data_IF_772913133249
#
_entry.id   IF_772913133249
#
_cell.length_a   1.000
_cell.length_b   1.000
_cell.length_c   1.000
_cell.angle_alpha   90.00
_cell.angle_beta   90.00
_cell.angle_gamma   90.00
#
_symmetry.space_group_name_H-M   'P 1'
#
loop_
_entity.id
_entity.type
_entity.pdbx_description
1 polymer ?
#
# COMPACT_ATOMS: atom_id res chain seq x y z
N UNK A 1 11.28 2.86 -14.45
CA UNK A 1 11.46 2.11 -13.93
C UNK A 1 10.64 0.29 -14.19
N UNK A 2 11.47 -0.30 -14.63
CA UNK A 2 11.18 -2.26 -15.02
C UNK A 2 11.87 -2.74 -14.25
N UNK A 3 10.49 -4.20 -13.54
CA UNK A 3 11.27 -5.19 -12.74
C UNK A 3 11.44 -6.13 -13.62
N UNK A 4 12.28 -7.09 -13.19
CA UNK A 4 12.65 -8.23 -13.54
C UNK A 4 12.20 -9.13 -12.65
N UNK A 5 11.37 -10.44 -13.06
CA UNK A 5 11.12 -11.51 -12.28
C UNK A 5 11.27 -12.87 -13.03
N UNK A 6 12.34 -14.00 -12.10
CA UNK A 6 12.78 -14.60 -12.85
C UNK A 6 12.01 -15.93 -11.18
N UNK A 7 11.54 -16.65 -11.90
CA UNK A 7 11.30 -18.18 -11.35
C UNK A 7 10.70 -17.94 -10.07
N UNK A 8 9.90 -17.15 -10.33
CA UNK A 8 8.55 -17.37 -9.55
C UNK A 8 7.35 -18.26 -10.13
N UNK A 9 7.40 -19.21 -9.11
CA UNK A 9 5.92 -20.32 -9.21
C UNK A 9 5.83 -20.70 -10.80
N UNK A 10 5.42 -20.40 -11.67
CA UNK A 10 4.41 -20.60 -13.04
C UNK A 10 5.25 -19.55 -13.85
N UNK A 11 5.98 -19.03 -13.39
CA UNK A 11 6.54 -17.53 -13.91
C UNK A 11 8.26 -17.84 -14.24
N UNK A 12 8.71 -17.95 -15.41
CA UNK A 12 9.68 -18.39 -15.38
C UNK A 12 10.62 -17.08 -15.81
N UNK A 13 10.69 -16.08 -16.44
CA UNK A 13 10.72 -15.05 -16.48
C UNK A 13 9.76 -13.85 -17.27
N UNK A 14 9.47 -12.82 -16.30
CA UNK A 14 9.06 -11.52 -16.57
C UNK A 14 9.59 -10.21 -16.57
N UNK A 15 9.67 -9.43 -17.24
CA UNK A 15 10.13 -7.57 -17.70
C UNK A 15 8.55 -7.33 -17.40
N UNK A 16 8.54 -5.72 -16.53
CA UNK A 16 7.41 -5.29 -16.10
C UNK A 16 7.65 -3.72 -16.09
N UNK A 17 7.59 -2.83 -17.06
CA UNK A 17 7.37 -1.86 -16.93
C UNK A 17 6.57 -0.89 -16.12
N UNK A 18 6.94 -0.65 -15.11
CA UNK A 18 5.54 -0.18 -13.87
C UNK A 18 5.77 1.61 -14.30
N UNK A 19 6.40 1.93 -15.01
CA UNK A 19 6.49 3.22 -15.67
C UNK A 19 5.17 3.76 -16.46
N UNK A 20 4.66 2.63 -17.06
CA UNK A 20 3.65 2.26 -17.79
C UNK A 20 2.33 2.62 -16.96
N UNK A 21 1.37 3.95 -17.89
CA UNK A 21 0.13 4.09 -16.68
C UNK A 21 -0.65 2.66 -16.85
N UNK A 22 -0.84 2.05 -17.35
CA UNK A 22 -1.59 0.70 -17.24
C UNK A 22 -0.79 -0.34 -18.34
N UNK A 23 -0.93 -1.44 -16.97
CA UNK A 23 -0.35 -2.64 -17.60
C UNK A 23 -1.45 -3.50 -17.12
N UNK A 24 -2.02 -4.58 -18.44
CA UNK A 24 -2.84 -5.07 -18.64
C UNK A 24 -2.24 -6.96 -18.41
N UNK A 25 -2.40 -7.89 -17.48
CA UNK A 25 -2.26 -8.94 -17.39
C UNK A 25 -3.03 -10.11 -17.86
N UNK A 26 -3.07 -10.69 -18.97
CA UNK A 26 -4.33 -11.68 -19.54
C UNK A 26 -3.34 -12.65 -19.71
N UNK A 27 -4.18 -13.97 -19.94
CA UNK A 27 -3.70 -15.36 -19.98
C UNK A 27 -4.96 -16.36 -19.05
N UNK A 28 -4.31 -17.48 -19.90
CA UNK A 28 -5.46 -18.64 -18.97
C UNK A 28 -5.12 -18.77 -17.56
N UNK A 29 -6.07 -19.14 -16.73
CA UNK A 29 -5.94 -19.94 -15.13
C UNK A 29 -4.40 -20.13 -14.64
N UNK A 30 -3.76 -20.37 -14.10
CA UNK A 30 -2.72 -20.45 -13.63
C UNK A 30 -1.57 -20.30 -13.90
N UNK A 31 -1.17 -18.70 -14.79
CA UNK A 31 0.01 -19.00 -15.68
C UNK A 31 0.70 -17.56 -15.33
N UNK A 32 0.53 -17.43 -13.23
CA UNK A 32 1.68 -16.61 -12.77
C UNK A 32 1.17 -14.83 -12.98
N UNK A 33 -0.35 -14.70 -13.15
CA UNK A 33 -0.35 -13.78 -12.99
C UNK A 33 -0.73 -12.76 -12.07
N UNK A 34 -1.65 -13.42 -10.83
CA UNK A 34 -1.75 -13.71 -9.45
C UNK A 34 -0.08 -13.05 -9.39
N UNK A 35 0.60 -13.94 -9.46
CA UNK A 35 2.12 -14.03 -8.87
C UNK A 35 2.59 -12.80 -8.87
N UNK A 36 2.94 -12.23 -10.38
CA UNK A 36 3.54 -11.04 -10.91
C UNK A 36 3.24 -10.16 -9.96
N UNK A 37 1.27 -9.79 -9.52
CA UNK A 37 0.30 -8.24 -9.00
C UNK A 37 1.20 -8.75 -7.82
N UNK A 38 1.17 -9.70 -7.35
CA UNK A 38 1.26 -9.80 -5.80
C UNK A 38 3.22 -9.50 -5.80
N UNK A 39 3.93 -10.14 -6.30
CA UNK A 39 5.39 -9.37 -6.55
C UNK A 39 5.48 -8.28 -6.50
N UNK A 40 5.00 -7.57 -7.37
CA UNK A 40 4.84 -5.87 -7.97
C UNK A 40 4.60 -5.46 -6.53
N UNK A 41 3.47 -6.09 -6.01
CA UNK A 41 3.09 -5.55 -4.62
C UNK A 41 4.28 -5.57 -3.38
N UNK A 42 4.12 -6.82 -3.62
CA UNK A 42 5.36 -6.89 -2.46
C UNK A 42 6.83 -6.62 -2.36
N UNK A 43 7.03 -6.13 -3.74
CA UNK A 43 8.47 -5.38 -3.81
C UNK A 43 8.05 -3.69 -3.67
N UNK A 44 7.11 -3.46 -3.69
CA UNK A 44 7.13 -1.57 -4.12
C UNK A 44 6.14 -1.51 -2.71
N UNK A 45 5.67 -2.33 -1.71
CA UNK A 45 5.48 -1.18 -0.27
C UNK A 45 6.45 -0.99 0.32
N UNK A 46 6.43 -0.29 1.32
CA UNK A 46 7.56 0.19 1.92
C UNK A 46 7.27 -0.72 2.92
N UNK A 47 9.01 -1.06 3.42
CA UNK A 47 9.19 -2.72 4.54
C UNK A 47 9.89 -2.18 5.53
N UNK A 48 10.69 -1.42 5.54
CA UNK A 48 11.87 -0.60 6.50
C UNK A 48 11.83 1.14 6.87
N UNK A 49 12.14 1.06 8.10
CA UNK A 49 12.49 1.91 8.61
C UNK A 49 13.91 2.34 8.49
N UNK A 50 14.39 3.49 7.78
CA UNK A 50 15.87 3.25 8.03
C UNK A 50 16.81 4.58 8.57
N UNK A 51 16.13 5.13 9.67
CA UNK A 51 16.42 5.92 10.65
C UNK A 51 15.53 7.34 10.53
N UNK A 52 15.51 8.14 11.68
CA UNK A 52 15.03 9.69 11.70
C UNK A 52 16.71 10.64 11.14
N UNK A 53 15.96 11.65 10.75
CA UNK A 53 17.23 12.96 10.50
C UNK A 53 16.40 14.12 11.54
N UNK A 54 16.12 13.68 12.17
CA UNK A 54 15.96 15.09 13.52
C UNK A 54 16.36 16.11 13.43
N UNK A 55 17.86 16.68 12.76
CA UNK A 55 18.06 18.41 12.18
C UNK A 55 17.74 18.53 11.27
N UNK A 56 17.11 17.64 10.45
CA UNK A 56 16.22 17.98 8.94
C UNK A 56 15.21 18.32 9.64
N UNK A 57 14.44 18.07 10.23
CA UNK A 57 13.05 18.49 10.86
C UNK A 57 13.08 19.42 11.90
N UNK A 58 13.58 19.71 12.91
CA UNK A 58 14.17 20.88 13.54
C UNK A 58 13.80 22.09 12.13
N UNK A 59 14.98 21.68 11.52
CA UNK A 59 15.12 22.88 10.46
C UNK A 59 14.36 23.64 9.71
N UNK A 60 13.72 22.21 9.32
CA UNK A 60 12.07 22.65 8.57
C UNK A 60 11.00 23.04 9.63
N UNK A 61 10.93 22.87 10.79
CA UNK A 61 9.72 23.50 11.15
C UNK A 61 10.08 24.64 11.57
N UNK A 62 11.66 25.12 11.91
CA UNK A 62 12.20 26.19 12.26
C UNK A 62 11.99 27.52 11.09
N UNK A 63 12.05 26.56 9.43
CA UNK A 63 12.34 27.73 8.70
C UNK A 63 10.77 27.86 7.73
N UNK A 64 10.47 26.94 7.78
CA UNK A 64 8.92 26.27 7.40
C UNK A 64 9.57 25.84 5.49
N UNK A 65 10.37 26.47 5.04
CA UNK A 65 10.90 26.21 4.10
C UNK A 65 12.32 25.26 3.48
N UNK A 66 12.86 23.98 3.65
CA UNK A 66 14.41 24.26 3.56
C UNK A 66 14.69 23.81 1.81
N UNK A 67 15.91 24.08 1.75
CA UNK A 67 16.27 23.09 0.53
C UNK A 67 17.15 22.06 0.89
N UNK A 68 17.53 20.81 0.79
CA UNK A 68 18.49 19.63 1.00
C UNK A 68 18.74 19.25 -0.45
N UNK A 69 20.46 18.59 -0.27
CA UNK A 69 20.71 17.65 -1.51
C UNK A 69 20.04 16.42 -1.35
N UNK A 70 20.63 15.69 -2.37
CA UNK A 70 19.39 14.30 -2.85
C UNK A 70 20.49 13.46 -2.37
N UNK A 71 20.39 12.60 -1.23
CA UNK A 71 21.59 11.56 -0.67
C UNK A 71 21.12 9.97 -1.39
N UNK A 72 21.86 10.06 -3.06
CA UNK A 72 21.71 9.39 -3.53
C UNK A 72 22.57 7.97 -3.40
N UNK A 73 22.94 8.24 -1.84
CA UNK A 73 23.80 7.19 -1.20
C UNK A 73 22.61 6.10 -0.20
N UNK A 74 21.99 6.72 0.57
CA UNK A 74 20.86 6.09 1.27
C UNK A 74 20.04 5.60 -0.05
N UNK A 75 19.41 6.27 -0.85
CA UNK A 75 18.71 5.71 -2.28
C UNK A 75 18.98 4.63 -2.46
N UNK A 76 19.94 3.93 -3.24
CA UNK A 76 20.19 3.13 -3.32
C UNK A 76 20.54 1.53 -2.98
N UNK A 77 20.67 2.53 -1.30
CA UNK A 77 20.93 1.38 -0.25
C UNK A 77 19.68 0.67 -0.28
N UNK A 78 18.78 1.45 -0.10
CA UNK A 78 17.51 1.56 0.58
C UNK A 78 16.58 0.19 -0.60
N UNK A 79 16.93 0.94 -2.12
CA UNK A 79 16.60 0.36 -2.85
C UNK A 79 16.97 -1.21 -2.86
N UNK A 80 18.25 -1.90 -2.89
CA UNK A 80 19.15 -3.17 -2.34
C UNK A 80 18.25 -3.83 -1.60
N UNK A 81 17.95 -2.57 -0.55
CA UNK A 81 17.10 -3.35 0.74
C UNK A 81 15.22 -4.08 0.36
N UNK A 82 14.98 -3.41 -0.64
CA UNK A 82 13.96 -3.12 -1.45
C UNK A 82 13.30 -5.04 -1.87
N UNK A 83 14.92 -5.39 -2.29
CA UNK A 83 14.85 -6.82 -3.37
C UNK A 83 15.49 -7.66 -2.26
N UNK A 84 16.36 -7.29 -0.95
CA UNK A 84 16.22 -7.87 -0.60
C UNK A 84 15.27 -8.74 0.71
N UNK A 85 14.51 -7.12 0.88
CA UNK A 85 13.52 -7.94 1.96
C UNK A 85 12.44 -8.94 0.93
N UNK A 86 12.54 -8.62 -0.33
CA UNK A 86 11.14 -9.19 -1.48
C UNK A 86 11.11 -10.60 -0.80
N UNK A 87 12.63 -11.26 -0.67
CA UNK A 87 13.28 -12.61 -0.91
C UNK A 87 12.58 -13.19 0.43
N UNK A 88 13.24 -12.69 1.60
CA UNK A 88 12.83 -12.65 3.05
C UNK A 88 11.48 -13.01 3.07
N UNK A 89 10.46 -12.80 2.79
CA UNK A 89 9.42 -12.33 3.09
C UNK A 89 8.34 -13.18 1.88
N UNK A 90 8.83 -13.83 1.20
CA UNK A 90 8.12 -14.35 0.40
C UNK A 90 7.08 -15.76 0.79
N UNK A 91 7.19 -16.06 1.98
CA UNK A 91 6.43 -17.07 2.67
C UNK A 91 5.22 -15.98 2.93
N UNK A 92 5.20 -14.52 3.62
CA UNK A 92 4.29 -13.85 4.29
C UNK A 92 3.24 -13.56 3.08
N UNK A 93 4.42 -13.12 1.93
CA UNK A 93 3.79 -12.30 0.53
C UNK A 93 2.93 -13.64 -0.08
N UNK A 94 3.25 -14.88 -0.13
CA UNK A 94 2.55 -15.48 -0.79
C UNK A 94 1.85 -16.62 0.03
N UNK A 95 1.80 -16.24 1.27
CA UNK A 95 0.64 -17.00 2.81
C UNK A 95 1.10 -18.15 2.80
N UNK A 96 2.38 -18.70 2.25
CA UNK A 96 2.85 -20.22 2.45
C UNK A 96 3.62 -20.50 3.80
N UNK A 97 4.33 -21.36 3.86
CA UNK A 97 5.37 -22.01 4.80
C UNK A 97 6.59 -22.22 4.41
N UNK A 98 7.72 -21.91 5.27
CA UNK A 98 9.03 -21.38 4.75
C UNK A 98 9.68 -22.65 3.88
N UNK A 99 9.13 -23.82 4.43
CA UNK A 99 9.39 -25.27 3.83
C UNK A 99 8.77 -24.88 2.01
N UNK A 100 7.66 -24.35 2.00
CA UNK A 100 7.52 -24.67 0.69
C UNK A 100 7.90 -23.42 -0.21
N UNK A 101 8.59 -22.62 0.27
CA UNK A 101 9.50 -21.34 0.06
C UNK A 101 10.52 -22.02 -0.66
N UNK A 102 11.36 -22.89 0.10
CA UNK A 102 12.75 -23.55 -0.32
C UNK A 102 12.76 -24.59 -1.42
N UNK A 103 11.04 -25.37 -1.04
CA UNK A 103 11.33 -26.31 -2.24
C UNK A 103 10.46 -25.81 -3.48
N UNK A 104 10.02 -24.43 -3.84
CA UNK A 104 9.29 -23.69 -4.54
C UNK A 104 9.94 -22.35 -5.44
N UNK A 105 10.40 -21.72 -4.46
CA UNK A 105 10.73 -20.25 -4.47
C UNK A 105 12.43 -20.01 -4.15
N UNK A 106 12.99 -21.10 -3.64
CA UNK A 106 14.59 -21.13 -3.38
C UNK A 106 15.17 -20.62 -4.79
N UNK A 107 15.01 -20.42 -5.92
CA UNK A 107 15.63 -19.95 -7.30
C UNK A 107 14.97 -18.61 -7.85
N UNK A 108 13.91 -18.35 -7.02
CA UNK A 108 13.32 -16.51 -7.08
C UNK A 108 13.84 -15.59 -7.48
N UNK A 109 13.87 -14.77 -8.36
CA UNK A 109 14.52 -13.30 -8.12
C UNK A 109 14.05 -12.82 -8.68
N UNK A 110 13.70 -11.59 -7.69
CA UNK A 110 13.72 -9.83 -8.61
C UNK A 110 14.49 -9.23 -8.45
N UNK A 111 14.62 -8.08 -9.38
CA UNK A 111 15.75 -6.94 -9.64
C UNK A 111 15.27 -6.00 -10.00
N UNK A 112 15.73 -4.55 -9.97
CA UNK A 112 15.47 -3.49 -10.94
C UNK A 112 16.59 -3.56 -12.02
N UNK A 113 15.76 -4.01 -13.49
CA UNK A 113 16.54 -3.55 -14.67
C UNK A 113 17.60 -1.90 -14.44
N UNK A 114 17.04 -1.47 -14.18
CA UNK A 114 17.95 0.32 -14.42
C UNK A 114 18.77 -0.16 -12.90
N UNK A 115 19.69 0.43 -13.47
CA UNK A 115 21.20 0.12 -12.18
C UNK A 115 21.20 1.90 -11.17
N UNK A 116 22.01 1.79 -10.48
CA UNK A 116 21.74 3.13 -9.67
C UNK A 116 22.02 4.14 -10.42
N UNK A 117 22.91 4.31 -10.94
CA UNK A 117 23.20 5.74 -12.08
C UNK A 117 22.17 6.41 -12.86
N UNK A 118 21.48 4.99 -13.59
CA UNK A 118 19.93 5.16 -14.71
C UNK A 118 19.00 5.92 -13.14
N UNK A 119 19.53 5.06 -12.41
CA UNK A 119 18.17 6.07 -11.32
C UNK A 119 18.71 7.56 -11.25
N UNK A 120 19.48 7.57 -10.57
CA UNK A 120 20.32 8.60 -10.23
C UNK A 120 20.01 9.76 -11.13
N UNK A 121 20.55 9.37 -12.38
CA UNK A 121 20.01 10.43 -13.43
C UNK A 121 18.63 10.98 -14.43
N UNK A 122 18.19 9.52 -14.05
CA UNK A 122 16.42 9.74 -13.79
C UNK A 122 16.18 11.13 -13.09
N UNK A 123 16.15 10.89 -11.45
CA UNK A 123 16.08 11.36 -10.46
C UNK A 123 16.29 13.23 -10.58
N UNK A 124 17.54 13.32 -11.21
CA UNK A 124 17.81 14.61 -11.20
C UNK A 124 17.86 15.35 -12.75
N UNK A 125 17.63 14.47 -13.93
CA UNK A 125 16.35 15.21 -14.77
C UNK A 125 15.58 15.42 -15.04
N UNK A 126 14.45 14.99 -13.75
CA UNK A 126 13.11 15.39 -13.64
C UNK A 126 12.93 15.96 -13.19
N UNK A 127 11.59 16.69 -13.59
CA UNK A 127 10.88 17.75 -12.32
C UNK A 127 10.07 17.12 -11.69
N UNK A 128 9.67 17.17 -10.50
CA UNK A 128 8.50 17.06 -10.03
C UNK A 128 7.99 17.53 -8.72
N UNK A 129 6.76 17.71 -8.23
CA UNK A 129 5.85 18.01 -6.75
C UNK A 129 5.35 16.92 -6.09
N UNK A 130 5.38 16.85 -4.65
CA UNK A 130 5.01 15.33 -4.38
C UNK A 130 4.06 15.94 -2.69
N UNK A 131 3.01 16.02 -2.77
CA UNK A 131 2.14 16.34 -1.65
C UNK A 131 2.38 14.92 -0.57
N UNK A 132 2.57 15.05 0.37
CA UNK A 132 2.80 14.08 1.78
C UNK A 132 1.83 15.05 3.15
N UNK A 133 0.96 13.92 3.21
CA UNK A 133 0.46 14.23 4.68
C UNK A 133 1.39 13.24 5.84
N UNK A 134 1.45 13.99 6.90
CA UNK A 134 1.75 13.45 8.19
C UNK A 134 0.81 14.11 9.05
N UNK A 135 -0.32 13.02 10.08
CA UNK A 135 -1.09 13.42 10.88
C UNK A 135 -2.17 14.34 10.58
N UNK A 136 -1.92 15.86 10.58
CA UNK A 136 -2.69 16.80 10.21
C UNK A 136 -1.13 18.00 9.47
N UNK A 137 -0.25 17.65 9.16
CA UNK A 137 0.86 18.07 8.41
C UNK A 137 1.09 17.75 7.23
N UNK A 138 0.77 19.14 5.98
CA UNK A 138 1.02 18.99 4.78
C UNK A 138 2.19 19.32 4.52
N UNK A 139 2.83 18.48 3.61
CA UNK A 139 4.36 18.93 3.13
C UNK A 139 4.90 18.35 1.85
N UNK A 140 5.02 19.41 1.20
CA UNK A 140 5.43 19.79 -0.04
C UNK A 140 6.71 19.79 -0.36
N UNK A 141 7.04 18.64 -1.31
CA UNK A 141 8.25 17.91 -1.77
C UNK A 141 8.47 18.70 -2.91
N UNK A 142 9.04 19.42 -3.84
CA UNK A 142 9.54 19.65 -4.79
C UNK A 142 11.29 19.53 -5.59
N UNK A 143 11.22 19.08 -6.78
CA UNK A 143 12.44 19.42 -7.55
C UNK A 143 12.12 20.11 -9.04
N UNK A 144 13.35 20.97 -9.17
CA UNK A 144 13.52 21.43 -10.37
C UNK A 144 14.55 20.29 -11.30
N UNK A 145 14.30 20.64 -12.58
CA UNK A 145 14.88 19.74 -13.57
C UNK A 145 16.46 20.13 -13.69
N UNK A 146 16.69 18.99 -13.60
CA UNK A 146 18.18 19.35 -13.68
C UNK A 146 19.29 19.47 -12.39
N UNK A 147 18.55 19.10 -11.51
CA UNK A 147 19.13 19.62 -10.34
C UNK A 147 19.21 18.41 -9.36
N UNK A 148 20.03 18.43 -8.48
CA UNK A 148 20.54 17.61 -7.02
C UNK A 148 19.83 18.06 -6.05
N UNK A 149 18.83 19.08 -5.48
CA UNK A 149 18.56 19.73 -4.79
C UNK A 149 16.92 19.33 -4.59
N UNK A 150 16.23 19.11 -3.50
CA UNK A 150 14.83 19.20 -2.78
C UNK A 150 14.71 20.28 -1.79
N UNK A 151 13.58 21.22 -2.56
CA UNK A 151 12.72 22.02 -1.90
C UNK A 151 11.81 21.41 -1.08
N UNK A 152 11.78 21.43 0.52
CA UNK A 152 10.87 21.08 1.60
C UNK A 152 10.35 21.77 2.09
N UNK A 153 9.45 22.00 1.91
CA UNK A 153 7.59 23.04 2.83
C UNK A 153 6.98 22.35 3.39
N UNK A 154 6.44 22.88 4.54
CA UNK A 154 5.29 22.90 5.20
C UNK A 154 4.11 23.95 4.59
N UNK A 155 3.23 23.00 4.65
CA UNK A 155 2.26 24.43 4.17
C UNK A 155 1.38 24.51 5.64
N UNK A 156 1.31 23.82 6.91
CA UNK A 156 0.58 24.45 7.52
C UNK A 156 1.10 24.98 8.43
N UNK A 157 0.34 26.36 9.46
CA UNK A 157 0.53 27.59 10.01
C UNK A 157 1.01 26.81 11.58
N UNK A 158 0.70 25.91 12.16
CA UNK A 158 0.87 25.06 13.41
C UNK A 158 0.92 23.54 13.09
N UNK A 159 1.87 23.12 14.06
CA UNK A 159 2.18 21.93 14.33
C UNK A 159 2.30 21.50 15.59
N UNK A 160 1.04 20.13 15.90
CA UNK A 160 0.92 19.64 17.27
C UNK A 160 2.77 18.60 18.31
N UNK A 161 2.50 19.00 18.62
CA UNK A 161 4.22 18.06 19.05
C UNK A 161 3.96 16.46 18.80
N UNK A 162 2.62 15.83 18.45
CA UNK A 162 2.72 14.47 18.01
C UNK A 162 2.91 14.42 16.60
N UNK A 163 2.48 15.39 15.76
CA UNK A 163 3.17 15.56 14.20
C UNK A 163 4.24 16.03 14.60
N UNK A 164 4.90 16.56 15.24
CA UNK A 164 6.60 16.70 15.30
C UNK A 164 7.09 15.33 15.51
N UNK A 165 6.61 14.44 16.39
CA UNK A 165 7.44 13.01 16.86
C UNK A 165 6.70 12.05 15.35
N UNK A 166 6.27 12.19 14.82
CA UNK A 166 5.70 11.72 13.71
C UNK A 166 6.72 11.68 12.43
N UNK A 167 6.84 13.29 12.13
CA UNK A 167 7.89 13.62 11.43
C UNK A 167 9.18 13.09 11.54
N UNK A 168 9.70 13.39 12.61
CA UNK A 168 11.01 12.67 12.71
C UNK A 168 11.26 11.18 12.76
N UNK A 169 10.21 10.12 13.01
CA UNK A 169 9.88 9.11 12.93
C UNK A 169 9.90 8.74 11.55
N UNK A 170 9.68 9.57 10.83
CA UNK A 170 8.67 8.90 9.56
C UNK A 170 9.03 9.30 8.13
N UNK A 171 9.20 10.68 8.24
CA UNK A 171 9.46 11.65 7.22
C UNK A 171 11.29 11.51 6.01
N UNK A 172 11.84 10.70 7.33
CA UNK A 172 13.31 10.70 6.20
C UNK A 172 13.13 9.29 5.75
N UNK A 173 12.54 8.41 6.02
CA UNK A 173 12.38 7.30 5.40
C UNK A 173 11.04 6.74 4.44
N UNK A 174 10.20 8.06 4.48
CA UNK A 174 9.81 8.10 3.37
C UNK A 174 9.69 8.57 2.22
N UNK A 175 10.50 9.85 2.44
CA UNK A 175 11.62 10.60 1.64
C UNK A 175 12.61 10.00 0.77
N UNK A 176 13.06 8.87 1.28
CA UNK A 176 13.79 7.76 0.52
C UNK A 176 13.06 6.61 -0.19
N UNK A 177 12.29 6.39 0.56
CA UNK A 177 11.45 5.35 -0.22
C UNK A 177 10.81 5.84 -1.61
N UNK A 178 10.24 7.02 -1.64
CA UNK A 178 9.83 7.59 -2.66
C UNK A 178 10.67 8.03 -3.74
N UNK A 179 11.90 7.87 -3.57
CA UNK A 179 12.81 8.59 -4.55
C UNK A 179 13.52 7.15 -5.08
N UNK A 180 13.84 6.07 -4.07
CA UNK A 180 14.05 4.73 -4.71
C UNK A 180 13.00 4.10 -5.36
N UNK A 181 12.00 4.47 -5.86
CA UNK A 181 11.46 4.00 -6.58
C UNK A 181 10.78 4.91 -7.31
N UNK A 182 11.41 5.95 -7.57
CA UNK A 182 10.80 7.13 -8.67
C UNK A 182 10.51 6.11 -9.96
N UNK A 183 9.36 6.64 -10.21
CA UNK A 183 8.52 7.94 -10.16
C UNK A 183 7.07 7.15 -9.53
N UNK A 184 7.31 6.04 -8.89
CA UNK A 184 6.21 5.04 -8.08
C UNK A 184 6.40 6.10 -6.50
N UNK A 185 5.15 6.76 -6.33
CA UNK A 185 4.40 7.24 -5.40
C UNK A 185 3.91 6.90 -4.23
N UNK A 186 3.19 5.74 -4.42
CA UNK A 186 2.58 4.84 -3.71
C UNK A 186 2.34 3.65 -4.38
N UNK A 187 1.86 2.70 -3.32
CA UNK A 187 1.73 1.49 -3.85
C UNK A 187 0.15 0.60 -3.41
N UNK A 188 -0.76 0.43 -4.07
CA UNK A 188 -2.17 -0.26 -3.48
C UNK A 188 -2.76 -1.18 -4.15
N UNK A 189 -2.90 -1.96 -3.73
CA UNK A 189 -3.31 -3.29 -3.86
C UNK A 189 -5.26 -3.77 -3.52
N UNK A 190 -5.55 -3.83 -4.99
CA UNK A 190 -7.49 -4.66 -4.50
C UNK A 190 -7.32 -5.98 -4.54
N UNK A 191 -7.07 -6.51 -3.90
CA UNK A 191 -6.94 -8.15 -4.25
C UNK A 191 -8.72 -8.85 -4.30
N UNK A 192 -8.77 -9.66 -4.30
CA UNK A 192 -9.79 -10.78 -4.79
C UNK A 192 -9.44 -12.32 -3.70
N UNK A 193 -10.39 -12.43 -2.61
CA UNK A 193 -10.52 -13.27 -2.06
C UNK A 193 -11.33 -14.46 -2.59
N UNK A 194 -10.77 -15.43 -2.73
CA UNK A 194 -11.51 -16.22 -3.76
C UNK A 194 -11.96 -18.31 -2.85
N UNK A 195 -11.07 -18.04 -1.50
CA UNK A 195 -10.56 -19.31 -1.18
C UNK A 195 -11.73 -20.07 -1.22
N UNK A 196 -11.58 -21.42 -0.79
CA UNK A 196 -12.55 -22.61 -0.86
C UNK A 196 -13.16 -22.14 0.67
N UNK A 197 -14.12 -23.02 0.59
CA UNK A 197 -14.98 -22.74 2.17
C UNK A 197 -14.46 -23.75 2.83
N UNK A 198 -13.59 -25.04 2.43
CA UNK A 198 -12.61 -25.88 3.06
C UNK A 198 -11.20 -25.07 3.84
N UNK A 199 -10.87 -24.38 2.58
CA UNK A 199 -9.78 -23.64 3.22
C UNK A 199 -10.41 -22.48 4.16
N UNK A 200 -11.49 -21.78 4.14
CA UNK A 200 -11.87 -20.50 4.97
C UNK A 200 -11.60 -21.12 6.39
N UNK A 201 -12.44 -22.43 6.05
CA UNK A 201 -13.27 -23.15 8.00
C UNK A 201 -11.70 -23.99 8.01
N UNK A 202 -10.83 -23.96 8.26
CA UNK A 202 -9.58 -24.42 8.71
C UNK A 202 -9.10 -22.78 8.78
N UNK A 203 -8.67 -22.13 8.17
CA UNK A 203 -8.56 -21.35 8.60
C UNK A 203 -9.46 -20.43 10.05
N UNK A 204 -10.74 -20.67 9.55
CA UNK A 204 -11.20 -19.23 10.89
C UNK A 204 -11.33 -20.20 12.12
N UNK A 205 -11.12 -21.61 12.28
CA UNK A 205 -10.85 -22.48 13.37
C UNK A 205 -9.49 -22.34 14.03
N UNK A 206 -8.33 -21.82 13.43
CA UNK A 206 -7.24 -21.51 13.78
C UNK A 206 -7.21 -20.47 14.52
N UNK A 207 -8.14 -19.07 13.70
CA UNK A 207 -8.15 -17.97 14.30
C UNK A 207 -8.60 -17.68 15.44
N UNK A 208 -9.66 -18.32 15.78
CA UNK A 208 -10.60 -18.54 17.20
C UNK A 208 -9.69 -19.07 18.00
N UNK A 209 -8.71 -19.84 17.93
CA UNK A 209 -7.60 -20.42 18.80
C UNK A 209 -6.57 -19.17 19.16
N UNK A 210 -6.20 -18.72 18.14
CA UNK A 210 -5.17 -17.07 18.27
C UNK A 210 -6.13 -16.21 18.74
N UNK A 211 -7.11 -16.02 18.69
CA UNK A 211 -7.67 -14.88 19.27
C UNK A 211 -7.96 -15.32 20.91
N UNK A 212 -8.47 -16.70 21.13
CA UNK A 212 -8.83 -16.83 22.56
C UNK A 212 -7.02 -16.69 23.38
N UNK A 213 -6.49 -17.36 22.53
CA UNK A 213 -4.54 -16.88 23.11
C UNK A 213 -4.57 -15.82 23.47
N UNK A 214 -4.66 -15.04 22.51
CA UNK A 214 -4.56 -13.27 22.67
C UNK A 214 -5.06 -12.83 23.68
N UNK A 215 -6.27 -12.92 23.75
CA UNK A 215 -7.95 -12.37 24.77
C UNK A 215 -6.98 -13.05 26.06
N UNK A 216 -6.27 -14.14 26.56
CA UNK A 216 -5.85 -14.36 27.54
C UNK A 216 -4.38 -13.79 27.79
N UNK A 217 -3.79 -13.48 26.75
CA UNK A 217 -2.25 -12.66 27.33
C UNK A 217 -2.44 -11.33 27.29
N UNK A 218 -3.82 -10.71 26.91
CA UNK A 218 -4.23 -9.27 26.90
C UNK A 218 -4.73 -8.96 28.19
N UNK A 219 -5.49 -10.20 28.47
CA UNK A 219 -6.20 -9.65 30.00
C UNK A 219 -5.59 -10.22 31.44
N UNK A 220 -4.51 -10.68 31.23
CA UNK A 220 -3.02 -11.24 31.74
C UNK A 220 -2.08 -9.76 31.99
N UNK A 221 -1.81 -8.91 30.89
CA UNK A 221 -0.78 -7.79 30.99
C UNK A 221 -1.79 -6.38 30.55
N UNK A 222 -2.32 -5.82 31.34
CA UNK A 222 -3.01 -4.68 31.41
C UNK A 222 -2.47 -3.44 30.39
N UNK A 223 -2.79 -3.86 28.76
CA UNK A 223 -2.75 -3.37 27.39
C UNK A 223 -3.69 -2.78 27.05
N UNK A 224 -2.85 -1.49 26.37
CA UNK A 224 -4.15 -0.19 25.81
C UNK A 224 -4.90 -1.35 25.14
N UNK A 225 -5.99 -0.19 25.33
CA UNK A 225 -7.57 -0.35 24.57
C UNK A 225 -7.27 0.40 22.93
N UNK A 226 -6.28 0.29 22.17
CA UNK A 226 -6.29 0.95 21.09
C UNK A 226 -5.50 0.08 19.59
N UNK A 227 -5.45 -0.87 19.41
CA UNK A 227 -4.91 -1.96 18.64
C UNK A 227 -5.94 -2.78 18.15
N UNK A 228 -6.69 -2.88 17.31
CA UNK A 228 -7.95 -3.35 16.75
C UNK A 228 -7.06 -5.13 16.87
N UNK A 229 -8.23 -5.79 17.39
CA UNK A 229 -7.82 -7.21 17.80
C UNK A 229 -7.36 -7.67 16.22
N UNK A 230 -7.85 -7.88 14.75
CA UNK A 230 -7.95 -8.09 14.07
C UNK A 230 -6.22 -8.15 13.65
N UNK A 231 -6.26 -6.77 13.31
CA UNK A 231 -5.12 -6.00 12.90
C UNK A 231 -3.53 -6.99 13.82
N UNK A 232 -3.79 -7.11 15.10
CA UNK A 232 -2.54 -7.95 15.82
C UNK A 232 -2.64 -9.40 15.40
N UNK A 233 -3.70 -10.28 15.15
CA UNK A 233 -3.62 -11.89 14.73
C UNK A 233 -3.00 -11.68 13.43
N UNK A 234 -3.58 -10.62 12.32
CA UNK A 234 -3.28 -11.18 11.12
C UNK A 234 -1.50 -10.68 10.68
N UNK A 235 -1.72 -9.58 11.76
CA UNK A 235 0.37 -9.13 11.66
C UNK A 235 1.35 -10.44 12.07
N UNK A 236 0.61 -11.38 12.91
CA UNK A 236 1.24 -12.25 13.32
C UNK A 236 1.18 -13.49 12.43
N UNK A 237 -0.13 -13.18 11.45
CA UNK A 237 0.00 -14.88 10.68
C UNK A 237 0.82 -14.32 9.24
N UNK A 238 1.44 -15.69 9.48
CA UNK A 238 1.79 -15.91 7.74
C UNK A 238 0.86 -16.57 6.69
N UNK A 239 -0.17 -17.04 7.06
CA UNK A 239 -1.12 -17.78 6.15
C UNK A 239 -1.98 -17.38 5.12
N UNK A 240 -1.73 -15.68 5.22
CA UNK A 240 -2.59 -15.22 4.23
C UNK A 240 -1.81 -14.54 3.77
N UNK A 241 -1.39 -14.53 2.00
CA UNK A 241 -0.85 -13.31 1.33
C UNK A 241 -1.28 -12.21 2.06
N UNK A 242 -0.38 -11.49 1.95
CA UNK A 242 0.21 -10.15 2.37
C UNK A 242 -0.81 -9.19 1.65
N UNK A 243 -1.12 -9.26 0.18
CA UNK A 243 -1.96 -8.22 -0.24
C UNK A 243 -3.87 -8.74 0.17
N UNK A 244 -3.82 -9.68 0.32
CA UNK A 244 -5.59 -10.12 0.94
C UNK A 244 -5.18 -9.62 2.42
N UNK A 245 -4.41 -9.68 3.10
CA UNK A 245 -4.07 -9.85 4.68
C UNK A 245 -3.97 -8.15 4.79
N UNK A 246 -3.72 -7.24 3.94
CA UNK A 246 -4.14 -5.80 3.94
C UNK A 246 -5.49 -5.59 3.38
N UNK A 247 -5.47 -5.98 2.62
CA UNK A 247 -7.30 -6.09 2.10
C UNK A 247 -8.01 -6.16 3.29
N UNK A 248 -7.68 -6.98 4.19
CA UNK A 248 -8.96 -7.47 5.03
C UNK A 248 -8.61 -6.33 6.50
N UNK A 249 -7.39 -5.86 6.61
CA UNK A 249 -7.38 -5.07 7.71
C UNK A 249 -7.99 -3.11 6.88
N UNK A 250 -7.98 -3.30 5.89
CA UNK A 250 -8.87 -2.00 4.87
C UNK A 250 -10.30 -2.20 5.58
N UNK A 251 -10.64 -3.24 5.41
CA UNK A 251 -12.19 -3.88 5.66
C UNK A 251 -12.56 -4.14 6.55
N UNK A 252 -11.66 -3.57 7.84
CA UNK A 252 -12.28 -4.14 9.34
C UNK A 252 -12.29 -2.48 9.92
N UNK A 253 -11.46 -1.59 9.24
CA UNK A 253 -11.39 -0.20 9.41
C UNK A 253 -12.62 0.53 8.34
N UNK A 254 -13.55 0.30 7.83
CA UNK A 254 -14.38 0.77 7.12
C UNK A 254 -14.95 1.63 7.25
N UNK A 255 -15.56 1.84 8.62
CA UNK A 255 -16.49 2.65 9.54
C UNK A 255 -15.58 4.27 9.95
N UNK A 256 -13.90 3.80 10.31
CA UNK A 256 -13.49 4.68 10.34
C UNK A 256 -13.11 5.77 9.26
N UNK A 257 -12.26 4.86 7.79
CA UNK A 257 -12.00 5.11 6.56
C UNK A 257 -13.15 6.14 6.13
N UNK A 258 -14.47 5.39 5.82
CA UNK A 258 -15.47 6.56 5.44
C UNK A 258 -15.60 7.43 6.00
N UNK A 259 -15.53 8.67 6.80
CA UNK A 259 -14.96 9.31 7.43
C UNK A 259 -14.23 10.91 6.76
N UNK A 260 -12.92 9.46 5.73
CA UNK A 260 -12.03 10.76 5.15
C UNK A 260 -13.07 11.07 4.08
N UNK A 261 -12.32 12.05 2.90
CA UNK A 261 -13.17 12.60 2.12
C UNK A 261 -11.96 12.61 1.21
N UNK A 262 -11.59 11.93 -0.06
CA UNK A 262 -10.76 12.20 -0.99
C UNK A 262 -10.93 13.03 -2.14
N UNK A 263 -9.71 13.40 -2.74
CA UNK A 263 -10.28 14.25 -4.06
C UNK A 263 -10.31 13.60 -5.06
N UNK A 264 -10.12 12.21 -4.93
CA UNK A 264 -10.66 11.47 -6.30
C UNK A 264 -12.43 11.27 -6.41
N UNK A 265 -13.56 11.51 -5.28
CA UNK A 265 -14.47 11.20 -4.62
C UNK A 265 -15.35 11.14 -5.78
N UNK A 266 -16.14 12.40 -6.48
CA UNK A 266 -16.27 12.47 -7.74
C UNK A 266 -15.66 11.74 -8.82
N UNK A 267 -14.91 11.10 -9.35
CA UNK A 267 -14.37 10.18 -10.48
C UNK A 267 -15.06 8.51 -9.61
N UNK A 268 -15.38 8.40 -8.30
CA UNK A 268 -15.65 7.27 -7.77
C UNK A 268 -17.36 7.45 -7.88
N UNK A 269 -17.84 8.55 -7.70
CA UNK A 269 -18.92 8.70 -8.05
C UNK A 269 -19.57 8.64 -9.50
N UNK A 270 -18.81 8.67 -10.76
CA UNK A 270 -19.03 8.71 -11.90
C UNK A 270 -18.77 7.17 -12.49
N UNK A 271 -18.00 6.83 -11.71
CA UNK A 271 -18.08 4.28 -11.70
C UNK A 271 -19.19 4.44 -11.03
N UNK A 272 -19.83 4.83 -10.31
CA UNK A 272 -21.07 4.51 -10.03
C UNK A 272 -22.07 4.55 -10.16
N UNK A 273 -22.26 5.88 -11.08
CA UNK A 273 -23.19 6.31 -11.98
C UNK A 273 -23.57 5.29 -13.26
N UNK A 274 -22.60 5.29 -14.14
CA UNK A 274 -21.92 5.23 -15.31
C UNK A 274 -21.61 3.49 -15.55
N UNK A 275 -21.09 3.18 -14.45
CA UNK A 275 -20.88 1.60 -14.74
C UNK A 275 -21.24 0.58 -13.83
N UNK A 276 -21.99 1.03 -12.76
CA UNK A 276 -22.54 0.12 -11.80
C UNK A 276 -24.06 0.43 -11.73
N UNK A 277 -24.74 1.70 -12.07
CA UNK A 277 -25.82 2.37 -12.00
C UNK A 277 -26.51 2.01 -10.52
N UNK A 278 -25.95 2.40 -9.58
CA UNK A 278 -26.01 2.83 -8.45
C UNK A 278 -25.28 3.28 -7.42
N UNK A 279 -25.38 3.55 -5.97
CA UNK A 279 -24.45 3.67 -5.54
C UNK A 279 -23.89 2.85 -3.94
N UNK A 280 -22.93 3.12 -3.82
CA UNK A 280 -22.01 1.80 -2.51
C UNK A 280 -22.08 3.28 -1.21
N UNK A 281 -22.80 2.36 -0.23
CA UNK A 281 -22.94 3.07 0.71
C UNK A 281 -21.36 2.17 1.95
N UNK A 282 -21.49 3.00 2.90
CA UNK A 282 -20.54 1.99 4.27
C UNK A 282 -21.56 2.45 5.39
N UNK A 283 -22.37 1.46 6.14
CA UNK A 283 -22.84 1.79 7.19
C UNK A 283 -21.64 2.05 8.76
N UNK A 284 -22.75 2.28 9.32
CA UNK A 284 -22.09 2.81 10.65
C UNK A 284 -20.98 1.77 11.50
N UNK A 285 -21.75 0.11 11.07
CA UNK A 285 -20.77 -0.91 11.30
C UNK A 285 -19.47 -1.45 10.47
N UNK A 286 -19.62 -0.22 9.30
CA UNK A 286 -18.26 -0.78 8.48
C UNK A 286 -18.77 -1.46 7.30
N UNK A 287 -20.01 -1.63 7.29
CA UNK A 287 -20.67 -2.70 5.78
C UNK A 287 -20.94 -2.19 4.39
N UNK A 288 -20.64 -2.71 3.75
CA UNK A 288 -21.04 -2.18 2.23
C UNK A 288 -21.91 -2.82 1.75
N UNK A 289 -23.04 -1.64 1.47
CA UNK A 289 -24.32 -2.25 1.03
C UNK A 289 -24.31 -1.00 -0.62
N UNK A 290 -25.26 -1.68 -1.77
CA UNK A 290 -25.30 -1.22 -2.84
C UNK A 290 -27.05 -0.53 -2.67
N UNK A 291 -27.41 0.21 -3.41
CA UNK A 291 -28.49 1.05 -3.68
C UNK A 291 -28.29 1.17 -5.41
N UNK A 292 -29.30 0.63 -5.49
CA UNK A 292 -29.34 0.43 -7.39
C UNK A 292 -30.28 1.71 -7.27
N UNK A 293 -29.73 2.57 -8.85
CA UNK A 293 -30.39 3.71 -8.96
C UNK A 293 -31.83 3.71 -9.64
N UNK A 294 -32.40 2.56 -9.79
CA UNK A 294 -33.63 2.18 -10.15
C UNK A 294 -34.68 1.80 -8.85
N UNK A 295 -34.09 1.90 -7.63
CA UNK A 295 -34.48 1.61 -5.97
C UNK A 295 -33.39 2.19 -5.18
N UNK A 296 -33.46 3.48 -4.85
CA UNK A 296 -32.41 3.99 -4.07
C UNK A 296 -33.24 3.70 -2.63
N UNK A 297 -34.45 3.18 -2.35
CA UNK A 297 -34.87 2.72 -1.03
C UNK A 297 -34.47 1.57 -0.72
N UNK A 298 -33.87 0.80 -1.37
CA UNK A 298 -33.11 -1.04 -0.85
C UNK A 298 -31.90 -0.90 -0.78
N UNK A 299 -31.26 -1.04 0.45
CA UNK A 299 -29.94 -1.22 0.52
C UNK A 299 -29.56 -2.75 0.20
N UNK A 300 -29.01 -3.02 -0.52
CA UNK A 300 -28.79 -4.77 -0.48
C UNK A 300 -27.23 -5.12 -0.15
N UNK A 301 -26.80 -5.78 0.59
CA UNK A 301 -25.47 -6.37 0.94
C UNK A 301 -24.92 -6.64 0.05
N UNK A 302 -23.29 -6.63 0.21
CA UNK A 302 -22.67 -6.15 -1.06
C UNK A 302 -22.72 -8.19 -1.74
N UNK A 303 -22.45 -8.98 -1.04
CA UNK A 303 -22.81 -10.40 -1.18
C UNK A 303 -23.74 -11.11 -2.32
N UNK A 304 -25.38 -9.92 -2.55
CA UNK A 304 -26.29 -10.57 -3.01
C UNK A 304 -26.15 -9.32 -4.75
N UNK A 305 -25.51 -8.65 -4.33
CA UNK A 305 -25.29 -7.95 -6.06
C UNK A 305 -24.58 -8.40 -6.82
N UNK A 306 -24.83 -7.94 -8.36
CA UNK A 306 -24.02 -8.28 -9.53
C UNK A 306 -22.03 -8.07 -9.30
N UNK A 307 -21.49 -9.66 -10.01
CA UNK A 307 -20.59 -9.65 -10.15
C UNK A 307 -19.01 -8.11 -10.44
N UNK A 308 -19.71 -7.66 -11.26
CA UNK A 308 -18.91 -6.64 -11.27
C UNK A 308 -18.84 -5.15 -9.82
N UNK A 309 -20.37 -5.28 -9.35
CA UNK A 309 -20.39 -4.33 -8.35
C UNK A 309 -19.33 -4.86 -7.25
N UNK A 310 -19.12 -5.61 -6.70
CA UNK A 310 -18.25 -7.05 -5.91
C UNK A 310 -17.29 -6.53 -6.14
N UNK A 311 -16.50 -6.65 -7.68
CA UNK A 311 -15.24 -6.36 -7.95
C UNK A 311 -15.17 -4.81 -8.42
N UNK A 312 -15.99 -3.96 -8.23
CA UNK A 312 -15.19 -2.41 -8.28
C UNK A 312 -15.50 -1.87 -7.02
N UNK A 313 -16.04 -2.68 -6.07
CA UNK A 313 -16.27 -2.39 -4.63
C UNK A 313 -15.16 -1.64 -3.82
N UNK A 314 -14.21 -2.77 -3.83
CA UNK A 314 -12.99 -1.91 -3.45
C UNK A 314 -11.94 -0.88 -3.92
N UNK A 315 -12.60 -0.73 -5.31
CA UNK A 315 -12.15 0.55 -6.11
C UNK A 315 -13.00 1.77 -5.89
N UNK A 316 -14.08 1.64 -5.96
CA UNK A 316 -14.67 3.14 -5.35
C UNK A 316 -14.62 3.30 -3.86
N UNK A 317 -14.67 2.44 -3.17
CA UNK A 317 -13.84 2.76 -1.39
C UNK A 317 -12.68 3.21 -1.36
N UNK A 318 -11.90 2.63 -2.44
CA UNK A 318 -10.32 3.54 -1.91
C UNK A 318 -10.42 4.90 -2.84
N UNK A 319 -11.26 5.00 -4.34
CA UNK A 319 -11.11 6.38 -4.58
C UNK A 319 -12.07 7.56 -4.13
N UNK A 320 -13.16 6.52 -2.81
CA UNK A 320 -13.89 7.77 -2.15
C UNK A 320 -12.77 8.66 -0.66
N UNK A 321 -12.13 7.52 -0.38
CA UNK A 321 -11.80 7.51 1.16
C UNK A 321 -10.20 7.25 1.35
N UNK A 322 -9.33 6.85 0.35
CA UNK A 322 -7.86 6.23 0.49
C UNK A 322 -7.35 7.04 -0.09
N UNK A 323 -7.75 7.27 -1.57
CA UNK A 323 -7.08 8.09 -2.45
C UNK A 323 -6.15 9.20 -2.44
N UNK A 324 -4.66 9.27 -2.51
CA UNK A 324 -4.06 10.61 -2.50
C UNK A 324 -3.41 11.54 -3.66
N UNK A 325 -3.48 12.41 -3.65
CA UNK A 325 -3.52 13.62 -4.71
C UNK A 325 -2.24 12.97 -6.11
N UNK A 326 -1.17 12.81 -5.04
CA UNK A 326 -0.60 11.75 -6.30
C UNK A 326 -0.60 10.26 -6.67
N UNK A 327 -1.52 9.80 -6.44
CA UNK A 327 -2.08 8.43 -6.72
C UNK A 327 -2.30 8.41 -8.17
N UNK A 328 -2.69 9.65 -8.64
CA UNK A 328 -3.48 9.65 -10.24
C UNK A 328 -3.06 10.52 -10.98
N UNK A 329 -2.32 11.37 -10.16
CA UNK A 329 -1.74 12.98 -10.52
C UNK A 329 -0.45 12.45 -11.59
N UNK A 330 -0.14 12.74 -12.75
CA UNK A 330 0.88 12.94 -13.07
C UNK A 330 2.26 13.60 -12.89
N UNK A 331 3.10 12.75 -12.76
CA UNK A 331 4.59 13.29 -13.00
C UNK A 331 5.07 13.57 -14.13
#
# INVERSE_FOLDING_TARGET
MKLRINNLGAVKEAEIDISKKLNIFCGPNGTGKTYVAYALYGALKPKFHIGSNDELIDELIKNKNITINIDFESINNYREGLISSFRENLDSLFGVSDDFVEQNFKDTQLSFIENNETLNNLIIASEFEILKNYGKVDIEISKQENSSELSIKILDETISTADIKGLKMFFFSDLIDVLAKYPISSVFILPVERNSIYTFSKELSIRKQEAVDYFHAATSKGGSENENLLNILLKKTKRYPLPIRDGLIIADDLSEIKKNKSDFFDFAEEIEQELLAGKLEIDNDGEIKFKPKKSPKKALPIHMTASIIKSLSSLVVYLKHLAKPNDFDNY
#
